data_IF_262064383241
#
_entry.id   IF_262064383241
#
_cell.length_a   1.000
_cell.length_b   1.000
_cell.length_c   1.000
_cell.angle_alpha   90.00
_cell.angle_beta   90.00
_cell.angle_gamma   90.00
#
_symmetry.space_group_name_H-M   'P 1'
#
loop_
_entity.id
_entity.type
_entity.pdbx_description
1 polymer ?
#
# COMPACT_ATOMS: atom_id res chain seq x y z
N UNK A 1 -0.46 13.32 -15.81
CA UNK A 1 0.87 12.68 -15.21
C UNK A 1 1.00 11.76 -13.77
N UNK A 2 1.68 11.32 -13.48
CA UNK A 2 1.47 10.11 -12.42
C UNK A 2 2.65 11.24 -10.84
N UNK A 3 2.01 10.97 -9.97
CA UNK A 3 2.80 11.40 -8.88
C UNK A 3 3.01 9.99 -7.66
N UNK A 4 4.39 10.22 -6.68
CA UNK A 4 4.62 8.85 -5.76
C UNK A 4 3.49 9.15 -4.84
N UNK A 5 2.82 7.90 -4.36
CA UNK A 5 2.03 7.82 -3.34
C UNK A 5 2.47 6.85 -2.42
N UNK A 6 3.68 6.69 -2.61
CA UNK A 6 4.69 5.99 -1.38
C UNK A 6 5.17 4.52 -1.71
N UNK A 7 6.26 4.34 -1.41
CA UNK A 7 6.65 2.71 -1.45
C UNK A 7 6.47 1.96 -0.28
N UNK A 8 6.17 0.36 -0.25
CA UNK A 8 5.91 -0.19 0.46
C UNK A 8 6.62 -1.97 0.20
N UNK A 9 7.05 -2.52 1.36
CA UNK A 9 7.58 -4.03 1.08
C UNK A 9 6.55 -5.05 1.48
N UNK A 10 6.14 -5.62 0.39
CA UNK A 10 5.09 -6.23 0.68
C UNK A 10 5.39 -7.64 0.25
N UNK A 11 4.63 -8.62 1.31
CA UNK A 11 3.93 -10.13 0.13
C UNK A 11 2.69 -10.45 0.50
N UNK A 12 1.79 -10.44 -0.68
CA UNK A 12 0.38 -10.91 -0.66
C UNK A 12 -0.18 -11.55 0.20
N UNK A 13 -1.13 -11.84 1.04
CA UNK A 13 -1.33 -12.58 1.73
C UNK A 13 -2.09 -14.45 0.81
N UNK A 14 -1.55 -15.40 1.10
CA UNK A 14 -2.34 -15.95 0.26
C UNK A 14 -3.68 -16.89 1.18
N UNK A 15 -4.04 -16.50 2.09
CA UNK A 15 -4.78 -16.86 2.61
C UNK A 15 -6.61 -16.91 1.82
N UNK A 16 -7.25 -17.81 2.70
CA UNK A 16 -8.44 -18.02 2.03
C UNK A 16 -9.32 -17.18 2.67
N UNK A 17 -10.31 -16.59 1.90
CA UNK A 17 -10.99 -15.59 2.41
C UNK A 17 -12.81 -15.60 2.14
N UNK A 18 -13.39 -14.85 2.96
CA UNK A 18 -14.66 -15.08 2.53
C UNK A 18 -15.60 -13.62 2.48
N UNK A 19 -15.87 -13.40 1.33
CA UNK A 19 -16.68 -12.40 1.42
C UNK A 19 -17.95 -12.21 0.56
N UNK A 20 -18.63 -11.44 1.39
CA UNK A 20 -20.43 -12.15 0.82
C UNK A 20 -20.95 -13.28 0.57
N UNK A 21 -20.34 -14.51 1.40
CA UNK A 21 -20.68 -15.75 1.19
C UNK A 21 -20.21 -16.68 0.03
N UNK A 22 -18.95 -15.69 -0.41
CA UNK A 22 -18.34 -16.67 -1.54
C UNK A 22 -16.56 -16.98 -0.79
N UNK A 23 -16.15 -17.59 -1.05
CA UNK A 23 -14.64 -18.10 -0.78
C UNK A 23 -13.57 -17.53 -1.80
N UNK A 24 -12.75 -16.59 -1.50
CA UNK A 24 -11.28 -16.61 -2.63
C UNK A 24 -10.62 -16.55 -2.19
N UNK A 25 -9.05 -17.15 -2.90
CA UNK A 25 -7.88 -16.82 -2.37
C UNK A 25 -7.22 -15.66 -2.76
N UNK A 26 -6.81 -14.60 -2.13
CA UNK A 26 -6.31 -13.63 -2.05
C UNK A 26 -4.65 -14.25 -3.07
N UNK A 27 -4.76 -13.07 -3.89
CA UNK A 27 -3.33 -13.07 -4.98
C UNK A 27 -2.74 -11.79 -4.88
N UNK A 28 -3.52 -10.36 -4.58
CA UNK A 28 -3.88 -9.30 -5.11
C UNK A 28 -2.63 -8.34 -4.77
N UNK A 29 -1.40 -7.98 -5.90
CA UNK A 29 -0.62 -7.38 -5.13
C UNK A 29 -0.65 -5.36 -4.93
N UNK A 30 -1.53 -5.75 -3.51
CA UNK A 30 -1.47 -4.39 -3.12
C UNK A 30 -0.76 -4.22 -1.88
N UNK A 31 -0.90 -2.51 -1.63
CA UNK A 31 -0.09 -2.39 -0.19
C UNK A 31 -0.99 -2.66 0.92
N UNK A 32 -2.29 -2.80 0.64
CA UNK A 32 -2.56 -2.89 1.58
C UNK A 32 -3.18 -4.03 2.90
N UNK A 33 -2.77 -3.28 4.41
CA UNK A 33 -2.82 -4.47 5.54
C UNK A 33 -3.62 -5.61 4.96
N UNK A 34 -4.30 -5.46 4.61
CA UNK A 34 -5.67 -6.41 5.12
C UNK A 34 -5.36 -7.69 3.94
N UNK A 35 -5.00 -7.60 3.18
CA UNK A 35 -4.62 -8.47 1.74
C UNK A 35 -3.15 -8.61 1.58
N UNK A 36 -2.02 -7.80 1.65
CA UNK A 36 -1.14 -8.12 2.17
C UNK A 36 -0.47 -7.92 3.74
N UNK A 37 0.40 -8.38 3.44
CA UNK A 37 1.93 -8.15 4.92
C UNK A 37 2.95 -7.18 4.65
N UNK A 38 2.49 -6.25 5.08
CA UNK A 38 3.34 -4.86 5.17
C UNK A 38 4.53 -4.75 5.66
N UNK A 39 5.58 -4.40 5.32
CA UNK A 39 6.81 -4.50 6.14
C UNK A 39 7.61 -2.80 6.20
N UNK A 40 7.69 -2.23 7.50
CA UNK A 40 7.41 -3.05 8.39
C UNK A 40 6.27 -1.92 8.71
N UNK A 41 5.27 -1.49 7.93
CA UNK A 41 3.84 -0.64 8.30
C UNK A 41 3.87 0.05 9.81
N UNK A 42 2.65 0.21 10.30
CA UNK A 42 2.70 0.54 11.23
C UNK A 42 3.37 -0.35 12.67
N UNK A 43 3.80 -0.82 12.05
CA UNK A 43 4.31 -2.30 13.38
C UNK A 43 5.37 -1.69 13.32
N UNK A 44 6.59 -0.83 12.90
CA UNK A 44 7.69 -0.31 12.42
C UNK A 44 7.96 0.63 13.53
N UNK A 45 6.87 1.44 13.76
CA UNK A 45 6.75 2.63 14.96
C UNK A 45 6.90 2.04 16.39
N UNK A 46 7.91 2.22 17.45
CA UNK A 46 7.75 1.57 18.30
C UNK A 46 7.00 1.98 19.22
N UNK A 47 6.38 3.59 19.60
CA UNK A 47 4.66 3.60 19.74
C UNK A 47 3.51 3.58 19.32
N UNK A 48 3.63 3.06 17.93
CA UNK A 48 2.42 2.10 18.14
C UNK A 48 2.66 0.59 17.45
N UNK A 49 3.39 0.11 18.10
CA UNK A 49 3.91 -1.51 17.76
C UNK A 49 2.89 -2.35 18.43
N UNK A 50 2.72 -3.53 17.86
CA UNK A 50 1.76 -4.47 18.63
C UNK A 50 2.11 -6.14 18.15
N UNK A 51 2.60 -6.71 18.73
CA UNK A 51 3.11 -8.10 18.27
C UNK A 51 2.14 -8.91 17.62
N UNK A 52 1.00 -8.30 17.85
CA UNK A 52 -0.23 -8.82 16.91
C UNK A 52 -0.40 -8.71 15.61
N UNK A 53 0.76 -7.58 15.25
CA UNK A 53 0.52 -6.71 13.53
C UNK A 53 1.99 -7.65 13.03
N UNK A 54 2.42 -7.72 13.49
CA UNK A 54 4.17 -8.44 12.72
C UNK A 54 3.44 -9.74 12.47
N UNK A 55 3.86 -9.75 10.76
CA UNK A 55 3.40 -11.21 9.91
C UNK A 55 4.02 -12.29 10.45
N UNK A 56 3.17 -13.42 11.13
CA UNK A 56 4.26 -14.88 11.49
C UNK A 56 5.50 -15.10 10.86
N UNK A 57 5.44 -15.46 9.80
CA UNK A 57 6.64 -15.77 8.61
C UNK A 57 8.12 -14.48 9.22
N UNK A 58 8.05 -13.56 9.94
CA UNK A 58 8.79 -12.65 10.55
C UNK A 58 9.05 -12.74 11.56
N UNK A 59 9.66 -13.27 12.47
CA UNK A 59 10.10 -13.19 13.89
C UNK A 59 11.53 -12.70 14.59
N UNK A 60 11.75 -11.29 14.54
CA UNK A 60 12.91 -10.64 15.13
C UNK A 60 13.03 -11.44 16.20
N UNK A 61 14.29 -11.21 16.81
CA UNK A 61 15.01 -11.43 18.15
C UNK A 61 14.98 -10.31 18.71
N UNK A 62 14.48 -9.49 20.40
CA UNK A 62 14.16 -8.76 20.61
C UNK A 62 14.96 -7.51 20.17
N UNK A 63 16.52 -8.06 20.23
CA UNK A 63 17.48 -6.98 19.88
C UNK A 63 17.47 -6.64 18.28
N UNK A 64 17.06 -7.52 17.72
CA UNK A 64 16.59 -6.86 16.03
C UNK A 64 15.81 -5.65 15.92
N UNK A 65 14.25 -6.67 16.51
CA UNK A 65 13.30 -5.71 17.02
C UNK A 65 13.98 -4.07 17.29
N UNK A 66 14.60 -3.91 18.69
CA UNK A 66 14.73 -2.87 19.03
C UNK A 66 15.90 -1.95 18.05
N UNK A 67 16.64 -2.38 17.02
CA UNK A 67 16.96 -1.34 16.28
C UNK A 67 16.60 -1.68 15.33
N UNK A 68 15.80 -2.30 14.37
CA UNK A 68 14.58 -1.88 13.82
C UNK A 68 13.81 -0.63 14.07
N UNK A 69 13.15 -0.79 15.49
CA UNK A 69 12.41 0.61 15.92
C UNK A 69 13.67 1.63 16.24
N UNK A 70 14.77 1.96 16.51
CA UNK A 70 15.80 2.76 16.32
C UNK A 70 16.22 3.12 14.72
N UNK A 71 15.96 2.23 13.96
CA UNK A 71 16.19 3.08 12.56
C UNK A 71 14.61 3.52 12.02
N UNK A 72 13.91 3.17 12.63
CA UNK A 72 12.42 3.71 11.90
C UNK A 72 12.45 5.01 12.72
N UNK A 73 12.30 5.55 13.80
CA UNK A 73 12.33 6.99 14.35
C UNK A 73 13.31 7.66 13.83
N UNK A 74 14.68 7.04 13.21
CA UNK A 74 15.74 8.14 13.17
C UNK A 74 15.07 8.23 11.34
N UNK A 75 14.64 7.54 10.59
CA UNK A 75 14.28 7.91 8.96
C UNK A 75 12.83 8.17 8.91
N UNK A 76 12.04 8.14 10.09
CA UNK A 76 10.95 9.25 10.18
C UNK A 76 11.38 10.26 10.37
N UNK A 77 12.32 10.76 11.38
CA UNK A 77 12.58 12.22 12.06
C UNK A 77 13.14 12.81 10.89
N UNK A 78 14.32 11.95 9.67
CA UNK A 78 14.84 12.66 8.54
C UNK A 78 13.73 12.99 7.38
N UNK A 79 12.34 12.14 7.25
CA UNK A 79 11.59 12.31 6.03
C UNK A 79 11.51 11.50 5.55
N UNK A 80 12.16 10.15 5.65
CA UNK A 80 12.42 9.21 4.48
C UNK A 80 11.72 7.96 5.00
N UNK A 81 10.36 7.88 5.72
CA UNK A 81 9.85 7.04 6.69
C UNK A 81 8.51 7.91 7.08
N UNK A 82 7.03 7.39 6.35
CA UNK A 82 5.86 8.28 6.65
C UNK A 82 4.89 7.76 7.28
N UNK A 83 4.10 8.06 8.16
CA UNK A 83 2.88 7.57 8.41
C UNK A 83 2.03 7.43 7.42
N UNK A 84 1.14 6.11 7.69
CA UNK A 84 1.37 5.24 8.61
C UNK A 84 2.11 4.50 8.37
N UNK A 85 3.07 4.28 7.33
CA UNK A 85 4.19 3.13 7.42
C UNK A 85 4.46 2.66 5.53
N UNK A 86 5.06 4.09 5.16
CA UNK A 86 5.70 3.95 4.05
C UNK A 86 7.04 4.51 3.67
N UNK A 87 7.06 3.70 2.81
CA UNK A 87 8.84 4.70 2.24
C UNK A 87 8.58 5.82 1.63
N UNK A 88 9.26 6.44 1.57
CA UNK A 88 9.27 8.12 0.76
C UNK A 88 10.19 7.72 -0.95
N UNK A 89 11.18 6.57 -0.68
CA UNK A 89 11.65 6.54 -1.29
C UNK A 89 12.50 4.83 -2.01
N UNK A 90 12.51 4.23 -3.23
CA UNK A 90 13.19 2.94 -3.03
C UNK A 90 14.57 2.40 -2.67
N UNK A 91 15.47 3.80 -2.31
CA UNK A 91 16.56 4.08 -1.82
C UNK A 91 16.41 3.21 -0.33
N UNK A 92 16.05 3.68 0.86
CA UNK A 92 15.05 3.74 1.92
C UNK A 92 14.24 2.08 1.92
N UNK A 93 13.77 2.20 0.96
CA UNK A 93 13.00 0.56 1.08
C UNK A 93 13.96 -0.70 0.43
N UNK A 94 14.89 -0.28 0.20
CA UNK A 94 15.66 -1.46 0.04
C UNK A 94 16.69 -1.01 0.93
N UNK A 95 17.44 -0.41 1.30
CA UNK A 95 17.88 -0.33 2.77
C UNK A 95 17.49 -1.47 3.98
N UNK A 96 16.32 -0.60 4.20
CA UNK A 96 15.33 -1.64 5.22
C UNK A 96 15.49 -2.80 5.10
N UNK A 97 15.44 -3.25 3.49
CA UNK A 97 14.90 -4.66 3.10
C UNK A 97 16.33 -5.29 3.49
N UNK A 98 17.61 -5.06 3.05
CA UNK A 98 18.49 -5.50 3.23
C UNK A 98 18.82 -5.51 4.56
N UNK A 99 18.52 -4.89 5.46
CA UNK A 99 19.07 -4.61 6.55
C UNK A 99 18.82 -5.67 7.39
N UNK A 100 17.06 -5.91 7.85
CA UNK A 100 16.36 -6.20 8.42
C UNK A 100 15.41 -7.25 7.34
N UNK A 101 15.22 -7.47 6.02
CA UNK A 101 14.04 -8.54 6.10
C UNK A 101 14.83 -9.59 4.56
N UNK A 102 16.49 -9.73 4.66
CA UNK A 102 17.10 -10.45 4.62
C UNK A 102 17.12 -11.87 4.45
N UNK A 103 16.65 -12.63 5.71
CA UNK A 103 16.60 -14.19 6.01
C UNK A 103 14.77 -14.06 5.32
N UNK A 104 13.86 -13.27 4.60
CA UNK A 104 12.45 -13.30 4.76
C UNK A 104 12.37 -13.17 3.29
N UNK A 105 12.62 -14.19 2.35
CA UNK A 105 12.04 -14.73 1.09
C UNK A 105 10.75 -14.13 0.66
N UNK A 106 10.92 -13.71 -0.75
CA UNK A 106 9.65 -13.39 -1.23
C UNK A 106 9.06 -11.91 -0.97
N UNK A 107 9.62 -10.86 -0.20
CA UNK A 107 9.19 -9.58 -0.06
C UNK A 107 9.56 -9.00 -1.31
N UNK A 108 8.73 -8.46 -1.62
CA UNK A 108 8.81 -7.23 -3.20
C UNK A 108 8.94 -5.52 -2.87
N UNK A 109 9.12 -4.82 -3.20
CA UNK A 109 8.66 -3.54 -3.20
C UNK A 109 8.13 -2.99 -4.27
N UNK A 110 6.62 -2.73 -3.83
CA UNK A 110 5.90 -2.02 -4.47
C UNK A 110 6.06 -0.39 -4.16
N UNK A 111 6.13 0.12 -5.95
CA UNK A 111 5.10 1.85 -5.89
C UNK A 111 4.28 1.86 -5.85
N UNK A 112 3.23 2.66 -5.67
CA UNK A 112 2.02 3.02 -5.69
C UNK A 112 2.22 4.51 -6.18
N UNK A 113 1.18 4.68 -7.43
CA UNK A 113 1.29 6.24 -8.43
C UNK A 113 0.08 6.61 -8.47
N UNK A 114 -0.38 8.10 -7.99
CA UNK A 114 -1.53 8.85 -8.03
C UNK A 114 -1.42 9.75 -9.45
N UNK A 115 -2.59 9.43 -10.07
CA UNK A 115 -2.46 10.38 -11.33
C UNK A 115 -3.05 11.81 -10.70
N UNK A 116 -2.83 13.10 -11.46
CA UNK A 116 -2.68 14.01 -11.22
C UNK A 116 -3.68 14.83 -11.13
N UNK A 117 -4.53 14.06 -11.95
CA UNK A 117 -6.63 14.12 -12.15
C UNK A 117 -6.54 14.40 -10.46
N UNK A 118 -6.34 13.14 -9.57
CA UNK A 118 -6.84 13.46 -8.52
C UNK A 118 -6.44 13.86 -7.54
N UNK A 119 -5.64 14.73 -7.50
CA UNK A 119 -4.70 14.86 -6.71
C UNK A 119 -5.10 15.81 -5.58
N UNK A 120 -6.09 16.72 -6.65
CA UNK A 120 -6.71 18.34 -5.45
C UNK A 120 -7.86 17.21 -4.33
N UNK A 121 -8.87 16.43 -4.84
CA UNK A 121 -9.60 15.40 -4.35
C UNK A 121 -8.88 14.50 -3.05
N UNK A 122 -8.13 14.44 -3.23
CA UNK A 122 -6.85 13.13 -2.38
C UNK A 122 -6.37 13.92 -1.05
N UNK A 123 -5.76 15.45 -1.85
CA UNK A 123 -4.96 15.78 -0.82
C UNK A 123 -6.38 17.11 0.46
N UNK A 124 -8.08 17.06 -0.24
CA UNK A 124 -9.01 17.62 0.37
C UNK A 124 -9.70 16.58 1.37
N UNK A 125 -9.34 15.34 0.79
CA UNK A 125 -9.96 13.93 1.88
C UNK A 125 -8.83 13.50 2.82
N UNK A 126 -7.30 13.99 2.93
CA UNK A 126 -6.45 13.70 3.76
C UNK A 126 -6.84 15.02 4.83
N UNK A 127 -7.12 14.53 6.16
CA UNK A 127 -6.76 15.25 7.19
C UNK A 127 -5.64 15.91 7.34
N UNK A 128 -5.61 16.63 7.42
CA UNK A 128 -4.13 17.03 8.55
C UNK A 128 -3.77 16.49 9.52
N UNK A 129 -2.54 16.08 9.18
CA UNK A 129 -2.18 15.49 10.88
C UNK A 129 -2.02 16.33 12.11
N UNK A 130 -2.38 16.60 13.25
CA UNK A 130 -2.24 17.23 14.81
C UNK A 130 -0.88 17.38 14.88
N UNK A 131 0.31 16.46 14.62
CA UNK A 131 1.66 16.43 14.87
C UNK A 131 2.37 17.57 13.81
N UNK A 132 2.55 18.42 14.31
CA UNK A 132 3.42 20.21 13.40
C UNK A 132 4.33 19.64 12.82
N UNK A 133 5.18 18.54 12.15
CA UNK A 133 5.98 17.65 11.83
C UNK A 133 6.01 16.02 11.25
N UNK A 134 5.07 15.82 11.29
CA UNK A 134 5.22 14.37 10.41
C UNK A 134 5.12 14.08 9.42
N UNK A 135 5.93 13.20 8.50
CA UNK A 135 5.96 13.09 7.20
C UNK A 135 4.76 12.26 7.22
N UNK A 136 3.83 12.41 6.25
CA UNK A 136 2.26 11.54 6.23
C UNK A 136 2.23 11.44 4.67
N UNK A 137 1.23 10.78 4.24
CA UNK A 137 0.73 10.50 2.79
C UNK A 137 0.06 12.08 2.51
N UNK A 138 -0.69 12.96 2.96
CA UNK A 138 -0.55 14.33 2.53
C UNK A 138 0.59 14.95 2.08
N UNK A 139 1.39 14.78 3.36
CA UNK A 139 2.79 15.42 2.66
C UNK A 139 3.56 15.09 2.36
N UNK A 140 3.52 13.76 1.33
CA UNK A 140 4.18 13.42 0.35
C UNK A 140 3.67 13.75 -0.87
N UNK A 141 2.09 13.45 -0.87
CA UNK A 141 1.32 13.97 -2.39
C UNK A 141 1.65 15.38 -2.82
N UNK A 142 1.79 16.20 -1.22
CA UNK A 142 1.93 17.56 -1.31
C UNK A 142 2.86 17.97 -1.96
N UNK A 143 4.49 17.12 -2.14
CA UNK A 143 5.54 17.50 -2.84
C UNK A 143 5.54 17.06 -3.83
N UNK A 144 4.40 16.75 -5.05
CA UNK A 144 4.70 16.02 -6.01
C UNK A 144 5.71 15.09 -6.90
N UNK A 145 6.28 14.52 -6.00
CA UNK A 145 7.25 13.95 -6.99
C UNK A 145 6.66 13.00 -7.80
N UNK A 146 7.56 12.94 -9.22
CA UNK A 146 7.31 12.56 -10.16
C UNK A 146 7.58 10.89 -10.24
N UNK A 147 6.55 10.06 -10.53
CA UNK A 147 6.64 8.69 -10.91
C UNK A 147 8.10 8.32 -11.72
N UNK A 148 9.22 7.68 -11.54
CA UNK A 148 10.16 7.66 -11.65
C UNK A 148 9.76 6.37 -13.14
N UNK A 149 10.84 6.83 -14.08
CA UNK A 149 10.92 5.74 -14.98
C UNK A 149 11.09 4.37 -15.03
N UNK A 150 12.03 4.24 -13.30
CA UNK A 150 12.57 2.55 -13.08
C UNK A 150 10.70 1.81 -12.71
N UNK A 151 11.38 0.31 -13.01
CA UNK A 151 9.89 -0.44 -12.37
C UNK A 151 9.27 -1.40 -13.51
N UNK A 152 8.53 -2.19 -13.20
CA UNK A 152 7.97 -2.69 -13.87
C UNK A 152 6.20 -2.08 -13.74
N UNK A 153 5.43 -1.26 -14.50
CA UNK A 153 4.03 -1.27 -14.17
C UNK A 153 3.25 -2.55 -14.29
N UNK A 154 2.26 -2.77 -13.32
CA UNK A 154 2.11 -4.41 -12.78
C UNK A 154 0.37 -4.08 -13.13
N UNK A 155 0.05 -2.84 -13.10
CA UNK A 155 -1.60 -2.75 -13.35
C UNK A 155 -2.05 -1.50 -12.54
N UNK A 156 -3.26 -1.61 -11.95
CA UNK A 156 -3.94 -0.53 -11.25
C UNK A 156 -4.42 -1.20 -10.03
N UNK A 157 -4.06 -0.54 -8.89
CA UNK A 157 -5.25 -1.03 -7.54
C UNK A 157 -6.20 0.20 -7.32
N UNK A 158 -7.49 -0.26 -7.50
CA UNK A 158 -8.71 0.77 -6.57
C UNK A 158 -8.42 0.61 -5.03
N UNK A 159 -7.99 1.17 -4.42
CA UNK A 159 -7.36 1.84 -3.27
C UNK A 159 -8.48 2.52 -2.62
N UNK A 160 -9.20 2.60 -1.59
CA UNK A 160 -9.69 3.72 -0.48
C UNK A 160 -9.10 4.05 0.38
N UNK A 161 -8.62 5.16 0.16
CA UNK A 161 -8.29 5.96 0.53
C UNK A 161 -8.51 6.78 2.03
N UNK A 162 -7.88 6.17 2.89
CA UNK A 162 -8.59 6.51 4.55
C UNK A 162 -8.32 7.75 5.04
N UNK A 163 -9.12 8.34 5.36
CA UNK A 163 -8.56 9.89 6.36
C UNK A 163 -6.87 10.21 6.84
N UNK A 164 -6.85 9.26 7.37
CA UNK A 164 -5.54 9.21 8.24
C UNK A 164 -4.01 8.79 7.05
N UNK A 165 -4.60 8.11 5.77
CA UNK A 165 -3.53 7.85 4.83
C UNK A 165 -3.19 6.52 4.85
N UNK A 166 -3.92 5.36 5.15
CA UNK A 166 -4.12 3.78 4.87
C UNK A 166 -4.50 3.84 4.03
N UNK A 167 -4.44 2.51 3.45
CA UNK A 167 -5.58 1.88 2.26
C UNK A 167 -6.70 0.59 2.25
N UNK A 168 -7.71 0.67 1.76
CA UNK A 168 -8.81 -0.11 2.26
C UNK A 168 -8.58 -0.60 0.73
N UNK A 169 -8.53 -1.81 0.23
CA UNK A 169 -8.58 -2.71 -0.94
C UNK A 169 -9.68 -3.11 -1.61
N UNK A 170 -9.75 -2.78 -2.86
CA UNK A 170 -11.49 -3.04 -3.33
C UNK A 170 -11.62 -5.08 -3.16
N UNK A 171 -10.52 -5.75 -3.31
CA UNK A 171 -10.85 -7.09 -3.10
C UNK A 171 -10.79 -7.70 -1.71
N UNK A 172 -10.84 -6.65 -0.71
CA UNK A 172 -11.24 -6.96 0.53
C UNK A 172 -13.31 -7.77 0.59
N UNK A 173 -13.29 -6.47 -0.40
CA UNK A 173 -15.03 -6.23 -0.31
C UNK A 173 -15.89 -7.07 -1.99
N UNK A 174 -14.80 -7.11 -3.00
CA UNK A 174 -15.83 -7.16 -4.65
C UNK A 174 -14.78 -8.44 -4.82
N UNK A 175 -15.88 -9.02 -5.04
CA UNK A 175 -15.11 -10.27 -6.17
C UNK A 175 -14.99 -10.17 -7.44
N UNK A 176 -13.66 -10.57 -8.25
CA UNK A 176 -13.68 -11.00 -9.21
C UNK A 176 -14.77 -11.12 -10.12
N UNK A 177 -14.85 -12.28 -10.21
CA UNK A 177 -16.17 -12.86 -10.75
C UNK A 177 -17.20 -11.61 -10.51
N UNK A 178 -17.89 -10.75 -9.57
CA UNK A 178 -18.52 -9.91 -9.91
C UNK A 178 -18.69 -8.49 -10.54
N UNK A 179 -17.21 -8.33 -10.86
CA UNK A 179 -16.73 -7.68 -11.82
C UNK A 179 -17.08 -7.94 -13.43
N UNK A 180 -16.21 -8.86 -13.12
CA UNK A 180 -16.63 -9.52 -14.39
C UNK A 180 -17.74 -9.92 -15.31
N UNK A 181 -18.85 -10.34 -13.76
CA UNK A 181 -20.22 -10.67 -14.50
C UNK A 181 -21.07 -9.03 -14.82
N UNK A 182 -20.98 -8.23 -13.75
CA UNK A 182 -21.47 -7.00 -13.89
C UNK A 182 -21.17 -5.81 -15.27
N UNK A 183 -19.39 -6.18 -15.33
CA UNK A 183 -19.06 -4.80 -16.29
C UNK A 183 -18.14 -5.28 -17.29
N UNK A 184 -17.84 -6.38 -16.77
CA UNK A 184 -16.72 -7.61 -17.80
C UNK A 184 -15.87 -7.04 -17.67
N UNK A 185 -15.24 -6.70 -16.77
CA UNK A 185 -13.89 -6.31 -16.37
C UNK A 185 -13.30 -7.86 -15.60
N UNK A 186 -11.76 -7.56 -15.82
CA UNK A 186 -10.92 -9.22 -15.38
C UNK A 186 -9.82 -8.58 -14.95
N UNK A 187 -9.65 -9.04 -13.73
CA UNK A 187 -8.16 -8.57 -13.49
C UNK A 187 -6.92 -9.64 -13.71
N UNK A 188 -5.93 -8.59 -13.86
CA UNK A 188 -4.34 -9.37 -14.51
C UNK A 188 -3.92 -10.45 -13.63
N UNK A 189 -2.76 -10.77 -14.07
CA UNK A 189 -2.44 -11.99 -13.53
C UNK A 189 -1.99 -11.39 -12.10
N UNK A 190 -1.61 -10.28 -11.36
CA UNK A 190 -1.17 -9.61 -10.18
C UNK A 190 -2.87 -9.36 -9.28
N UNK A 191 -3.91 -9.67 -9.56
CA UNK A 191 -5.34 -9.07 -9.19
C UNK A 191 -5.44 -8.11 -9.51
N UNK A 192 -5.00 -6.98 -10.22
CA UNK A 192 -4.85 -5.78 -10.56
C UNK A 192 -5.85 -4.99 -11.72
N UNK A 193 -6.16 -4.22 -12.02
CA UNK A 193 -7.02 -3.56 -13.22
C UNK A 193 -5.86 -3.12 -14.27
N UNK A 194 -5.82 -3.50 -15.72
CA UNK A 194 -5.41 -3.59 -16.54
C UNK A 194 -5.24 -1.70 -16.47
N UNK A 195 -6.54 -1.18 -16.85
CA UNK A 195 -6.74 0.23 -17.34
C UNK A 195 -7.02 1.20 -16.14
N UNK A 196 -6.29 2.28 -15.57
CA UNK A 196 -7.30 2.91 -14.70
C UNK A 196 -8.48 3.46 -15.60
N UNK A 197 -9.47 3.61 -16.09
CA UNK A 197 -10.38 3.42 -16.73
C UNK A 197 -11.57 2.82 -15.86
N UNK A 198 -11.06 1.27 -16.18
CA UNK A 198 -11.98 0.03 -15.46
C UNK A 198 -11.66 0.56 -14.04
N UNK A 199 -10.53 1.06 -13.24
CA UNK A 199 -11.18 1.15 -11.71
C UNK A 199 -12.01 2.25 -11.57
N UNK A 200 -11.70 3.12 -12.70
CA UNK A 200 -12.95 4.27 -11.96
C UNK A 200 -14.39 4.12 -12.52
N UNK A 201 -14.35 2.71 -13.30
CA UNK A 201 -15.77 2.48 -13.56
C UNK A 201 -16.70 1.90 -12.41
N UNK A 202 -15.56 1.01 -11.90
CA UNK A 202 -16.51 0.25 -10.60
C UNK A 202 -16.20 1.31 -9.23
N UNK A 203 -15.77 2.00 -8.84
CA UNK A 203 -15.36 2.71 -8.28
C UNK A 203 -16.69 2.89 -7.10
N UNK A 204 -17.59 3.73 -7.93
CA UNK A 204 -19.02 4.07 -6.85
C UNK A 204 -19.61 2.25 -6.32
N UNK A 205 -19.43 1.68 -7.45
CA UNK A 205 -19.69 0.34 -6.63
C UNK A 205 -19.26 -0.27 -5.94
N UNK A 206 -17.90 -0.33 -6.06
CA UNK A 206 -17.07 -0.81 -4.56
C UNK A 206 -17.85 0.23 -3.66
N UNK A 207 -17.71 1.18 -3.79
CA UNK A 207 -17.90 1.89 -2.01
C UNK A 207 -19.19 1.90 -2.09
N UNK A 208 -20.19 1.47 -2.89
CA UNK A 208 -22.05 0.67 -2.44
C UNK A 208 -21.45 -0.11 -1.17
N UNK A 209 -20.13 -1.01 -2.03
CA UNK A 209 -20.34 -2.31 -1.21
C UNK A 209 -19.97 -2.36 -0.02
N UNK A 210 -18.49 -1.68 -0.11
CA UNK A 210 -18.06 -1.76 0.78
C UNK A 210 -18.32 -1.26 2.24
N UNK A 211 -18.81 -0.23 1.86
CA UNK A 211 -19.76 1.01 3.64
C UNK A 211 -18.68 1.29 4.18
N UNK A 212 -17.39 1.82 3.36
CA UNK A 212 -16.40 2.63 4.25
C UNK A 212 -16.06 3.69 4.53
N UNK A 213 -16.04 4.63 5.09
CA UNK A 213 -15.41 5.70 5.12
C UNK A 213 -14.30 6.23 4.14
N UNK A 214 -14.40 5.46 2.83
CA UNK A 214 -13.18 5.82 1.97
C UNK A 214 -13.62 6.27 1.19
N UNK A 215 -11.98 6.92 0.14
CA UNK A 215 -12.60 7.84 -1.15
C UNK A 215 -11.40 6.89 -2.13
N UNK A 216 -12.21 5.93 -2.81
CA UNK A 216 -11.58 5.13 -3.92
C UNK A 216 -10.96 5.77 -5.02
N UNK A 217 -9.93 5.02 -5.12
CA UNK A 217 -9.05 6.16 -6.45
C UNK A 217 -8.13 5.04 -6.95
N UNK A 218 -7.71 4.92 -8.17
CA UNK A 218 -6.70 4.49 -9.09
C UNK A 218 -5.65 4.83 -8.75
N UNK A 219 -4.72 3.59 -8.09
CA UNK A 219 -3.17 3.85 -8.14
C UNK A 219 -3.12 2.98 -9.00
N UNK A 220 -1.55 3.57 -9.67
CA UNK A 220 -0.96 2.94 -10.76
C UNK A 220 -0.29 2.00 -9.74
N UNK A 221 0.18 0.90 -10.01
CA UNK A 221 0.98 0.04 -8.89
C UNK A 221 2.51 -0.94 -9.66
N UNK A 222 3.77 -0.42 -9.52
CA UNK A 222 4.91 -0.90 -10.14
C UNK A 222 5.25 -1.56 -9.37
N UNK A 223 6.05 -3.11 -10.13
CA UNK A 223 7.14 -3.66 -9.20
C UNK A 223 8.64 -3.11 -9.41
N UNK A 224 9.30 -2.92 -7.85
CA UNK A 224 10.59 -2.49 -8.15
C UNK A 224 11.40 -4.18 -7.88
N UNK A 225 12.50 -4.52 -8.90
CA UNK A 225 13.38 -4.71 -8.38
C UNK A 225 14.19 -4.77 -7.93
N UNK A 226 15.65 -5.44 -6.86
CA UNK A 226 16.21 -5.46 -5.96
C UNK A 226 17.80 -5.43 -6.94
N UNK A 227 18.83 -4.45 -7.96
CA UNK A 227 19.43 -4.48 -8.21
C UNK A 227 20.88 -5.01 -7.22
N UNK A 228 20.88 -6.21 -7.40
CA UNK A 228 22.20 -6.75 -6.92
C UNK A 228 23.53 -6.57 -7.34
#
# INVERSE_FOLDING_TARGET
>A
MYYTAGYYLVIPKHEQGTVNGHTFTNRSWSVSTYISHVYPGIWGFKWAYSNRQVPKAYSPLPEELASLHTWIEAEFGQGNYGWPGFFLSQEKAFEFKHKFLAALPGVKLLGIFLHEEYYAAALTWLQPNNGTEWTDLRTLLGQQVVEPSAGEEIGFDLLGLLDFGGYEPFSYHVLEAEYQHTFGIALNTYGLFTKPADCQQVAAYTDTIADEPAFWLPFKVKLFACHS
#
